data_IF_907798488093
#
_entry.id   IF_907798488093
#
_cell.length_a   1.000
_cell.length_b   1.000
_cell.length_c   1.000
_cell.angle_alpha   90.00
_cell.angle_beta   90.00
_cell.angle_gamma   90.00
#
_symmetry.space_group_name_H-M   'P 1'
#
loop_
_entity.id
_entity.type
_entity.pdbx_description
1 polymer ?
#
# COMPACT_ATOMS: atom_id res chain seq x y z
N UNK A 1 0.38 -22.01 -2.24
CA UNK A 1 -0.65 -21.51 -3.89
C UNK A 1 -1.16 -19.81 -3.62
N UNK A 2 0.00 -19.37 -3.62
CA UNK A 2 0.09 -17.96 -3.72
C UNK A 2 0.01 -17.25 -4.80
N UNK A 3 0.46 -18.14 -6.27
CA UNK A 3 0.66 -17.18 -7.45
C UNK A 3 -0.61 -16.77 -8.01
N UNK A 4 -2.19 -17.31 -7.94
CA UNK A 4 -2.79 -16.73 -8.83
C UNK A 4 -4.54 -16.19 -7.65
N UNK A 5 -3.72 -15.07 -6.70
CA UNK A 5 -4.69 -14.15 -6.28
C UNK A 5 -5.04 -13.30 -7.23
N UNK A 6 -6.52 -12.99 -7.50
CA UNK A 6 -6.86 -11.90 -8.54
C UNK A 6 -6.23 -10.28 -7.36
N UNK A 7 -6.71 -9.46 -8.41
CA UNK A 7 -6.13 -8.13 -8.15
C UNK A 7 -7.08 -7.38 -7.49
N UNK A 8 -8.67 -7.56 -7.63
CA UNK A 8 -9.38 -7.01 -6.67
C UNK A 8 -9.35 -7.78 -5.68
N UNK A 9 -9.51 -9.32 -5.95
CA UNK A 9 -9.82 -10.27 -4.47
C UNK A 9 -8.46 -9.38 -3.34
N UNK A 10 -7.33 -9.15 -4.31
CA UNK A 10 -6.35 -8.83 -3.23
C UNK A 10 -6.64 -7.58 -2.75
N UNK A 11 -7.47 -6.45 -3.23
CA UNK A 11 -7.98 -5.50 -2.82
C UNK A 11 -8.89 -5.57 -1.55
N UNK A 12 -9.55 -5.75 -2.21
CA UNK A 12 -10.74 -6.24 -1.28
C UNK A 12 -10.02 -6.80 0.34
N UNK A 13 -9.34 -7.99 0.30
CA UNK A 13 -8.40 -8.54 1.52
C UNK A 13 -7.79 -7.32 2.41
N UNK A 14 -6.79 -6.34 1.44
CA UNK A 14 -6.11 -5.28 1.85
C UNK A 14 -6.88 -4.11 2.50
N UNK A 15 -8.52 -3.78 1.98
CA UNK A 15 -9.19 -3.02 2.71
C UNK A 15 -9.99 -3.52 4.05
N UNK A 16 -10.08 -5.39 4.23
CA UNK A 16 -10.23 -5.41 5.53
C UNK A 16 -9.11 -5.34 6.09
N UNK A 17 -7.91 -5.64 6.17
CA UNK A 17 -6.76 -5.04 6.62
C UNK A 17 -6.37 -3.71 6.96
N UNK A 18 -6.55 -3.09 6.32
CA UNK A 18 -6.77 -1.02 6.59
C UNK A 18 -7.48 -0.81 7.96
N UNK A 19 -9.42 -1.54 7.34
CA UNK A 19 -10.18 -1.46 8.83
C UNK A 19 -9.51 -2.32 9.81
N UNK A 20 -9.39 -3.50 10.29
CA UNK A 20 -8.88 -3.93 10.97
C UNK A 20 -7.74 -3.11 11.85
N UNK A 21 -6.71 -2.23 11.19
CA UNK A 21 -5.64 -1.20 11.67
C UNK A 21 -6.81 -0.43 12.13
N UNK A 22 -7.48 0.37 11.68
CA UNK A 22 -7.92 1.60 11.75
C UNK A 22 -9.43 1.90 12.54
N UNK A 23 -10.44 0.53 12.04
CA UNK A 23 -11.78 1.15 12.45
C UNK A 23 -11.91 1.12 13.58
N UNK A 24 -12.89 2.13 14.17
CA UNK A 24 -13.43 2.39 14.98
C UNK A 24 -11.69 3.05 16.21
N UNK A 25 -11.07 3.58 15.60
CA UNK A 25 -9.80 4.20 16.52
C UNK A 25 -10.33 5.56 16.45
N UNK A 26 -9.87 5.93 17.91
CA UNK A 26 -8.95 7.74 17.35
C UNK A 26 -8.17 8.24 17.00
N UNK A 27 -7.85 8.19 15.63
CA UNK A 27 -6.23 8.28 14.79
C UNK A 27 -5.41 9.89 15.87
N UNK A 28 -6.40 10.63 16.24
CA UNK A 28 -5.87 11.95 16.58
C UNK A 28 -5.25 11.88 17.79
N UNK A 29 -4.92 10.40 18.69
CA UNK A 29 -4.08 10.95 20.10
C UNK A 29 -2.92 9.84 19.44
N UNK A 30 -3.17 9.18 18.32
CA UNK A 30 -2.22 8.31 18.22
C UNK A 30 -0.76 8.57 17.50
N UNK A 31 -0.07 7.57 18.18
CA UNK A 31 1.50 8.28 17.28
C UNK A 31 1.40 7.68 16.38
N UNK A 32 2.47 8.47 15.28
CA UNK A 32 2.48 7.93 13.94
C UNK A 32 3.52 6.74 13.62
N UNK A 33 4.20 6.58 14.66
CA UNK A 33 4.95 4.85 15.11
C UNK A 33 3.84 3.89 15.41
N UNK A 34 2.47 4.62 15.91
CA UNK A 34 1.72 3.15 16.43
C UNK A 34 0.80 3.24 15.58
N UNK A 35 0.28 3.84 14.36
CA UNK A 35 -0.19 4.21 12.95
C UNK A 35 0.49 2.95 12.15
N UNK A 36 1.66 2.97 12.00
CA UNK A 36 2.54 2.20 11.47
C UNK A 36 2.62 0.47 11.70
N UNK A 37 2.82 0.61 12.46
CA UNK A 37 2.64 -0.80 13.86
C UNK A 37 1.93 -1.33 13.35
N UNK A 38 0.34 -0.98 13.59
CA UNK A 38 -0.80 -1.31 13.52
C UNK A 38 -1.61 -1.94 12.46
N UNK A 39 -0.84 -1.04 11.12
CA UNK A 39 -1.07 -1.06 9.52
C UNK A 39 -0.16 -2.56 9.36
N UNK A 40 1.19 -2.31 9.56
CA UNK A 40 2.04 -3.60 9.58
C UNK A 40 1.84 -4.60 9.91
N UNK A 41 1.20 -4.66 11.00
CA UNK A 41 0.85 -5.93 11.96
C UNK A 41 -0.45 -6.39 11.19
N UNK A 42 -1.17 -5.66 10.85
CA UNK A 42 -2.63 -6.60 9.75
C UNK A 42 -1.93 -6.77 8.66
N UNK A 43 -0.77 -6.13 8.50
CA UNK A 43 -0.63 -6.55 6.52
C UNK A 43 0.52 -7.86 6.58
N UNK A 44 1.32 -8.20 8.30
CA UNK A 44 1.97 -9.64 8.24
C UNK A 44 1.11 -10.30 8.45
N UNK A 45 -0.23 -10.60 9.21
CA UNK A 45 -1.08 -11.22 9.03
C UNK A 45 -1.79 -11.53 7.44
N UNK A 46 -1.81 -11.09 6.83
CA UNK A 46 -2.55 -10.49 5.40
C UNK A 46 -1.18 -11.36 4.71
N UNK A 47 -0.18 -10.78 4.63
CA UNK A 47 0.85 -11.86 4.08
C UNK A 47 1.04 -13.23 4.40
N UNK A 48 1.00 -13.56 5.39
CA UNK A 48 0.94 -15.07 6.15
C UNK A 48 -0.21 -15.81 5.49
N UNK A 49 -1.38 -15.23 5.37
CA UNK A 49 -2.73 -15.94 5.08
C UNK A 49 -2.90 -15.74 3.37
N UNK A 50 -1.96 -15.40 3.12
CA UNK A 50 -1.54 -15.47 0.96
C UNK A 50 -0.54 -16.65 1.14
N UNK A 51 0.01 -16.78 1.80
CA UNK A 51 1.26 -17.64 1.72
C UNK A 51 2.93 -16.94 1.43
N UNK A 52 2.51 -14.87 1.49
CA UNK A 52 3.57 -14.47 0.74
C UNK A 52 4.73 -14.50 1.56
N UNK A 53 5.77 -13.61 0.98
CA UNK A 53 6.84 -13.47 2.01
C UNK A 53 6.80 -11.50 2.31
N UNK A 54 6.55 -10.65 3.07
CA UNK A 54 6.36 -9.78 3.47
C UNK A 54 7.56 -8.39 3.54
N UNK A 55 7.99 -7.77 3.41
CA UNK A 55 8.87 -7.15 3.82
C UNK A 55 8.57 -5.33 3.89
N UNK A 56 8.87 -4.69 5.41
CA UNK A 56 8.47 -3.19 5.35
C UNK A 56 9.63 -2.37 5.47
N UNK A 57 9.41 -1.34 6.30
CA UNK A 57 10.42 -0.38 6.46
C UNK A 57 10.36 -0.96 7.93
N UNK A 58 11.73 -0.20 8.45
CA UNK A 58 12.07 -0.34 9.55
C UNK A 58 11.34 0.86 10.55
N UNK A 59 11.09 0.34 11.72
CA UNK A 59 10.19 1.83 12.46
C UNK A 59 11.08 2.61 13.39
N UNK A 60 12.44 2.05 13.47
CA UNK A 60 13.98 2.42 14.63
C UNK A 60 14.88 2.54 13.43
N UNK A 61 15.70 3.99 14.12
CA UNK A 61 16.77 4.15 13.61
C UNK A 61 18.05 3.56 13.83
N UNK A 62 18.05 2.03 13.53
CA UNK A 62 19.28 1.14 12.80
C UNK A 62 19.89 1.93 11.31
N UNK A 63 20.97 2.62 11.67
CA UNK A 63 21.47 3.54 10.40
C UNK A 63 21.74 2.27 9.35
N UNK A 64 20.68 1.71 8.14
CA UNK A 64 21.13 0.48 7.55
C UNK A 64 21.74 1.39 6.51
N UNK A 65 22.70 1.36 5.33
CA UNK A 65 23.12 2.13 4.59
C UNK A 65 22.37 2.01 3.21
N UNK A 66 21.22 1.32 3.51
CA UNK A 66 20.26 0.79 2.47
C UNK A 66 19.04 0.93 3.03
N UNK A 67 17.94 1.59 2.25
CA UNK A 67 16.34 2.02 2.46
C UNK A 67 15.89 1.25 1.41
N UNK A 68 15.23 0.61 2.34
CA UNK A 68 13.89 -0.09 0.89
C UNK A 68 12.78 0.75 0.33
N UNK A 69 12.88 1.22 -1.31
CA UNK A 69 12.23 2.16 -1.18
C UNK A 69 10.88 2.30 -1.29
N UNK A 70 10.26 1.53 -1.16
CA UNK A 70 8.48 1.05 -0.45
C UNK A 70 8.54 0.87 1.21
N UNK A 71 7.26 1.85 2.01
CA UNK A 71 7.26 1.08 2.46
C UNK A 71 6.65 -0.40 3.55
N UNK A 72 6.33 -0.74 2.38
CA UNK A 72 5.61 -2.62 2.43
C UNK A 72 5.63 -2.99 1.34
N UNK A 73 5.95 -3.96 1.07
CA UNK A 73 6.37 -4.93 -0.58
C UNK A 73 5.81 -6.76 0.29
N UNK A 74 5.10 -7.17 -0.98
CA UNK A 74 4.61 -8.47 -0.46
C UNK A 74 5.32 -9.24 -1.71
N UNK A 75 5.74 -10.44 -1.60
CA UNK A 75 6.38 -10.96 -2.63
C UNK A 75 6.16 -12.89 -2.64
N UNK A 76 5.91 -13.28 -3.88
CA UNK A 76 6.04 -14.88 -4.08
C UNK A 76 7.38 -15.24 -4.49
N UNK A 77 8.05 -16.43 -3.63
CA UNK A 77 9.14 -16.37 -4.02
C UNK A 77 9.51 -18.24 -4.23
N UNK A 78 10.52 -18.51 -4.16
CA UNK A 78 11.14 -19.35 -4.32
C UNK A 78 11.50 -20.59 -3.38
N UNK A 79 11.19 -19.48 -2.13
CA UNK A 79 11.77 -19.63 -1.17
C UNK A 79 12.91 -18.68 -0.85
N UNK A 80 13.50 -18.70 -0.16
CA UNK A 80 14.70 -17.82 0.90
C UNK A 80 16.00 -18.49 1.14
N UNK A 81 17.21 -17.99 0.68
CA UNK A 81 18.44 -18.46 1.17
C UNK A 81 18.26 -18.43 2.74
N UNK A 82 18.77 -18.48 3.50
CA UNK A 82 19.48 -18.82 4.96
C UNK A 82 19.78 -17.73 5.59
N UNK A 83 20.37 -16.56 4.53
CA UNK A 83 20.03 -14.80 5.06
C UNK A 83 18.83 -14.57 5.04
N UNK A 84 17.67 -15.16 4.31
CA UNK A 84 17.24 -14.47 4.10
C UNK A 84 17.04 -13.56 2.29
N UNK A 85 18.10 -14.01 1.48
CA UNK A 85 17.86 -13.33 0.25
C UNK A 85 17.43 -14.24 -0.60
N UNK A 86 17.24 -13.32 -1.92
CA UNK A 86 16.39 -13.78 -2.80
C UNK A 86 17.78 -14.89 -3.89
N UNK A 87 17.71 -15.70 -3.84
CA UNK A 87 19.01 -16.02 -4.75
C UNK A 87 18.60 -16.69 -6.42
N UNK A 88 19.77 -16.75 -7.44
CA UNK A 88 18.99 -17.73 -8.50
C UNK A 88 17.98 -18.63 -7.91
N UNK A 89 18.28 -19.74 -7.12
CA UNK A 89 17.89 -21.31 -6.40
C UNK A 89 16.64 -20.59 -6.26
N UNK A 90 16.36 -19.12 -5.55
CA UNK A 90 15.13 -19.49 -4.72
C UNK A 90 14.45 -17.79 -5.25
N UNK A 91 14.08 -17.75 -6.74
CA UNK A 91 14.03 -16.83 -7.18
C UNK A 91 12.88 -15.61 -6.92
N UNK A 92 12.69 -14.29 -6.85
CA UNK A 92 11.43 -13.40 -6.79
C UNK A 92 11.13 -13.64 -7.88
N UNK A 93 9.61 -14.03 -7.53
CA UNK A 93 8.86 -14.66 -8.83
C UNK A 93 7.61 -13.36 -9.22
N UNK A 94 7.44 -12.41 -8.34
CA UNK A 94 6.34 -11.60 -8.50
C UNK A 94 6.25 -10.85 -7.19
N UNK A 95 5.66 -9.40 -6.90
CA UNK A 95 5.87 -8.45 -6.30
C UNK A 95 4.16 -8.69 -6.23
N UNK A 96 3.31 -9.25 -5.03
CA UNK A 96 1.78 -9.13 -5.17
C UNK A 96 1.70 -7.34 -4.61
N UNK A 97 1.82 -6.92 -3.40
CA UNK A 97 1.73 -5.90 -3.21
C UNK A 97 2.82 -5.26 -2.98
N UNK A 98 2.80 -3.38 -3.79
CA UNK A 98 3.99 -1.93 -2.93
C UNK A 98 2.35 -1.48 -2.45
N UNK A 99 3.25 -1.32 -1.52
CA UNK A 99 2.30 -0.09 -0.77
C UNK A 99 3.05 1.05 0.21
N UNK A 100 2.94 2.05 0.05
CA UNK A 100 3.45 4.00 0.52
C UNK A 100 2.36 3.68 1.67
N UNK A 101 2.51 4.22 2.75
CA UNK A 101 2.35 5.33 3.82
C UNK A 101 2.33 6.60 4.08
N UNK A 102 1.65 7.44 4.27
CA UNK A 102 2.06 8.74 4.68
C UNK A 102 0.66 9.33 6.10
N UNK A 103 1.37 10.15 6.94
CA UNK A 103 0.36 10.42 7.95
C UNK A 103 0.68 11.65 8.30
N UNK A 104 1.74 12.32 7.48
CA UNK A 104 1.64 14.11 7.37
C UNK A 104 0.30 14.14 6.11
N UNK A 105 -0.28 15.31 6.09
CA UNK A 105 -1.09 16.09 5.54
C UNK A 105 -0.43 17.01 4.39
N UNK A 106 0.72 17.05 4.44
CA UNK A 106 1.76 17.42 3.54
C UNK A 106 1.51 16.42 1.75
N UNK A 107 0.56 17.43 1.19
CA UNK A 107 0.16 17.29 -0.13
C UNK A 107 1.55 17.23 -1.28
N UNK A 108 2.31 17.65 -0.85
CA UNK A 108 3.64 17.65 -1.92
C UNK A 108 4.55 16.13 -1.76
N UNK A 109 4.68 15.86 -0.08
CA UNK A 109 5.32 15.21 0.29
C UNK A 109 4.16 13.57 0.06
N UNK A 110 2.71 13.67 -0.09
CA UNK A 110 2.08 12.59 -0.32
C UNK A 110 2.10 12.45 -1.95
N UNK A 111 1.92 13.09 -2.75
CA UNK A 111 2.17 12.85 -3.80
C UNK A 111 3.43 12.23 -4.76
N UNK A 112 4.70 13.01 -3.70
CA UNK A 112 5.77 12.64 -4.30
C UNK A 112 6.45 10.97 -3.71
N UNK A 113 5.82 10.35 -2.31
CA UNK A 113 5.67 9.23 -2.34
C UNK A 113 4.56 8.46 -2.81
N UNK A 114 3.55 8.67 -3.21
CA UNK A 114 2.59 7.87 -4.22
C UNK A 114 3.33 7.52 -5.78
N UNK A 115 4.44 8.75 -6.15
CA UNK A 115 5.11 9.00 -7.56
C UNK A 115 5.69 7.69 -7.96
N UNK A 116 6.68 6.96 -6.72
CA UNK A 116 7.48 5.79 -6.44
C UNK A 116 6.48 4.54 -6.73
N UNK A 117 5.38 4.61 -6.66
CA UNK A 117 4.25 3.43 -6.86
C UNK A 117 4.53 3.36 -8.39
N UNK A 118 3.95 4.30 -9.17
CA UNK A 118 3.62 4.21 -10.37
C UNK A 118 4.96 3.43 -11.40
N UNK A 119 6.19 3.24 -10.68
CA UNK A 119 7.16 2.38 -11.75
C UNK A 119 7.09 0.79 -10.49
N UNK A 120 6.45 0.70 -9.78
CA UNK A 120 6.06 -0.45 -8.91
C UNK A 120 6.01 -1.60 -10.02
N UNK A 121 6.58 -2.75 -10.54
CA UNK A 121 5.80 -3.90 -10.79
C UNK A 121 5.36 -5.00 -10.03
N UNK A 122 3.99 -4.26 -9.39
CA UNK A 122 3.07 -5.28 -8.57
C UNK A 122 2.39 -5.52 -9.67
N UNK A 123 1.25 -6.47 -8.89
CA UNK A 123 -0.24 -6.91 -9.08
C UNK A 123 -1.10 -5.38 -8.29
N UNK A 124 -0.75 -5.65 -7.21
CA UNK A 124 -1.64 -4.04 -7.03
C UNK A 124 -0.51 -3.49 -5.94
N UNK A 125 -0.81 -2.02 -6.58
CA UNK A 125 -0.26 -0.76 -6.09
C UNK A 125 -1.46 0.14 -4.76
N UNK A 126 -0.61 0.22 -4.10
CA UNK A 126 -1.40 0.81 -2.32
C UNK A 126 -1.10 2.14 -1.76
N UNK A 127 -1.96 2.99 -1.86
CA UNK A 127 -1.48 4.23 -0.86
C UNK A 127 -2.65 4.21 0.10
N UNK A 128 -2.13 4.37 1.27
CA UNK A 128 -2.61 4.77 2.77
C UNK A 128 -2.26 6.30 3.30
N UNK A 129 -3.14 6.93 3.59
CA UNK A 129 -2.85 8.29 4.00
C UNK A 129 -3.56 8.45 5.26
N UNK A 130 -3.13 9.44 6.17
CA UNK A 130 -4.30 10.09 7.04
C UNK A 130 -4.49 11.71 6.38
N UNK A 131 -6.06 11.21 6.33
CA UNK A 131 -6.91 12.46 5.96
C UNK A 131 -7.72 12.86 7.17
N UNK A 132 -8.11 14.63 7.38
CA UNK A 132 -9.29 14.58 8.44
C UNK A 132 -10.78 15.05 8.27
N UNK A 133 -10.90 15.10 6.46
CA UNK A 133 -11.87 15.33 6.36
C UNK A 133 -11.78 14.52 4.92
N UNK A 134 -13.50 14.45 4.19
CA UNK A 134 -13.74 14.19 2.92
C UNK A 134 -12.93 14.66 1.48
N UNK A 135 -13.11 16.08 1.93
CA UNK A 135 -12.72 16.99 1.13
C UNK A 135 -11.19 17.01 0.86
N UNK A 136 -10.35 17.26 1.40
CA UNK A 136 -8.90 16.70 1.26
C UNK A 136 -8.73 15.04 0.83
N UNK A 137 -9.66 14.43 0.83
CA UNK A 137 -9.08 12.62 0.68
C UNK A 137 -9.83 13.16 -0.62
N UNK A 138 -10.97 13.61 -1.38
CA UNK A 138 -11.23 13.73 -3.00
C UNK A 138 -9.93 14.66 -3.51
N UNK A 139 -10.22 15.26 -2.87
CA UNK A 139 -8.61 16.29 -3.54
C UNK A 139 -7.25 15.63 -3.59
N UNK A 140 -6.65 15.02 -2.88
CA UNK A 140 -5.75 13.79 -2.74
C UNK A 140 -6.18 12.45 -3.91
N UNK A 141 -6.93 12.38 -4.07
CA UNK A 141 -7.70 11.44 -4.56
C UNK A 141 -7.61 11.72 -6.24
N UNK A 142 -7.91 12.74 -6.94
CA UNK A 142 -8.20 13.95 -7.86
C UNK A 142 -6.66 13.89 -8.55
N UNK A 143 -5.87 14.71 -7.83
CA UNK A 143 -4.52 14.45 -7.34
C UNK A 143 -3.62 13.35 -8.15
N UNK A 144 -3.84 12.23 -7.45
CA UNK A 144 -3.72 10.61 -7.32
C UNK A 144 -3.71 10.13 -9.11
N UNK A 145 -5.25 10.29 -9.05
CA UNK A 145 -5.74 10.01 -10.55
C UNK A 145 -5.55 11.04 -11.91
N UNK A 146 -4.68 12.03 -11.40
CA UNK A 146 -3.94 12.95 -12.54
C UNK A 146 -2.99 12.43 -12.82
N UNK A 147 -2.07 12.04 -11.68
CA UNK A 147 -0.42 11.22 -11.86
C UNK A 147 -0.61 10.03 -12.85
N UNK A 148 -1.31 9.03 -12.33
CA UNK A 148 -1.84 7.58 -12.65
C UNK A 148 -2.25 7.82 -14.59
N UNK A 149 -3.06 8.49 -14.80
CA UNK A 149 -3.46 9.22 -16.21
C UNK A 149 -2.43 9.78 -17.04
N UNK A 150 -1.50 10.62 -16.77
CA UNK A 150 -0.24 11.31 -17.08
C UNK A 150 0.98 10.07 -17.36
N UNK A 151 0.63 9.33 -16.32
CA UNK A 151 2.11 7.94 -16.84
C UNK A 151 1.56 7.51 -17.54
N UNK A 152 3.10 7.66 -18.52
CA UNK A 152 2.47 7.16 -20.28
C UNK A 152 3.05 5.55 -20.27
N UNK A 153 3.92 4.96 -19.10
CA UNK A 153 4.21 3.59 -19.05
C UNK A 153 3.28 2.52 -18.48
N UNK A 154 1.87 3.48 -17.86
CA UNK A 154 0.51 3.14 -17.12
C UNK A 154 -0.18 1.88 -18.27
N UNK A 155 -0.80 0.92 -17.85
CA UNK A 155 -1.79 0.08 -18.33
C UNK A 155 -3.16 0.03 -17.78
N UNK A 156 -4.32 0.24 -18.68
CA UNK A 156 -5.50 0.49 -18.07
C UNK A 156 -5.69 -0.80 -17.33
N UNK A 157 -5.06 -1.86 -17.34
CA UNK A 157 -5.03 -3.27 -16.28
C UNK A 157 -3.95 -3.21 -14.87
N UNK A 158 -3.52 -2.00 -14.98
CA UNK A 158 -3.14 -1.40 -13.64
C UNK A 158 -3.92 -1.74 -12.34
N UNK A 159 -4.01 -1.71 -10.98
CA UNK A 159 -4.66 -1.63 -10.23
C UNK A 159 -4.10 -0.78 -8.95
N UNK A 160 -4.27 1.02 -8.59
CA UNK A 160 -4.33 1.37 -7.40
C UNK A 160 -5.14 1.50 -6.46
N UNK A 161 -4.83 0.92 -5.28
CA UNK A 161 -5.39 1.47 -4.03
C UNK A 161 -5.85 2.45 -3.68
N UNK A 162 -5.95 3.55 -3.05
CA UNK A 162 -6.16 4.77 -2.45
C UNK A 162 -7.05 4.64 -1.54
N UNK A 163 -6.55 4.85 0.08
CA UNK A 163 -6.64 4.54 0.96
C UNK A 163 -6.58 5.39 2.16
N UNK A 164 -7.89 6.84 2.11
CA UNK A 164 -7.65 7.60 3.25
C UNK A 164 -8.30 7.25 5.00
N UNK A 165 -7.61 7.44 5.35
CA UNK A 165 -7.92 7.20 6.99
C UNK A 165 -8.11 7.98 7.70
N UNK A 166 -9.38 8.55 8.52
CA UNK A 166 -9.28 9.95 9.11
C UNK A 166 -10.19 9.05 10.54
N UNK A 167 -10.21 10.04 11.49
CA UNK A 167 -10.09 9.47 13.00
C UNK A 167 -11.81 9.22 12.98
N UNK A 168 -12.85 8.94 12.35
CA UNK A 168 -14.27 8.51 12.28
C UNK A 168 -14.67 7.91 11.11
N UNK A 169 -13.64 7.63 10.05
CA UNK A 169 -14.32 7.26 8.42
C UNK A 169 -12.88 7.03 7.68
N UNK A 170 -13.37 5.89 7.13
CA UNK A 170 -12.32 5.28 6.45
C UNK A 170 -12.66 4.95 4.55
N UNK A 171 -12.33 5.82 3.92
CA UNK A 171 -12.33 5.94 2.44
C UNK A 171 -11.80 5.31 1.35
N UNK A 172 -12.26 4.42 0.95
CA UNK A 172 -11.39 3.66 -0.36
C UNK A 172 -11.71 4.12 -1.73
N UNK A 173 -10.55 4.16 -2.68
CA UNK A 173 -11.09 4.28 -4.15
C UNK A 173 -10.00 3.16 -4.98
N UNK A 174 -10.50 2.26 -5.77
CA UNK A 174 -10.19 1.24 -6.56
C UNK A 174 -9.83 2.03 -7.97
N UNK A 175 -8.68 2.23 -8.41
CA UNK A 175 -7.92 3.00 -9.44
C UNK A 175 -7.70 2.13 -10.79
N UNK A 176 -7.57 2.01 -12.12
CA UNK A 176 -6.87 1.78 -12.64
C UNK A 176 -6.01 2.63 -13.51
N UNK A 177 -4.87 1.96 -14.34
CA UNK A 177 -4.25 2.58 -14.78
C UNK A 177 -4.05 3.59 -15.81
N UNK A 178 -5.28 4.24 -16.13
CA UNK A 178 -5.81 5.45 -16.76
C UNK A 178 -6.82 6.03 -15.76
N UNK A 179 -5.98 6.05 -14.48
CA UNK A 179 -7.08 7.16 -13.63
C UNK A 179 -8.44 7.08 -13.92
N UNK A 180 -9.15 5.62 -14.05
CA UNK A 180 -10.30 5.58 -14.33
C UNK A 180 -10.95 4.88 -12.58
N UNK A 181 -11.81 5.76 -11.79
CA UNK A 181 -12.47 4.77 -10.80
C UNK A 181 -13.41 4.08 -10.92
N UNK A 182 -13.11 2.79 -10.80
CA UNK A 182 -13.12 1.32 -10.95
C UNK A 182 -14.43 0.96 -9.36
N UNK A 183 -14.19 1.34 -7.94
CA UNK A 183 -15.01 1.26 -7.49
C UNK A 183 -14.37 2.39 -6.16
N UNK A 184 -15.88 2.67 -5.08
CA UNK A 184 -15.50 3.92 -3.81
C UNK A 184 -16.08 3.19 -2.64
N UNK A 185 -15.49 3.22 -1.41
CA UNK A 185 -16.20 2.74 -0.57
C UNK A 185 -15.83 3.45 0.66
N UNK A 186 -16.67 3.92 1.04
CA UNK A 186 -16.93 4.84 2.44
C UNK A 186 -17.54 4.17 3.90
N UNK A 187 -16.69 4.06 5.30
CA UNK A 187 -16.91 3.34 5.76
C UNK A 187 -17.19 4.08 7.26
#
# INVERSE_FOLDING_TARGET
MCGNIDRNELACRLIQSVRGAFENRDLNNMKWSDMTRSLFSELDCLAECLGADVRHKQIEEEKQNWEFLYDVCFFVTGGRDPQGYFTRQTPLKQALLVLECEWNQDNKEMLYDFSKLLLARSKLRAFVFYTDSSEKFDSTLEAVKALIDAFEQGAKSDRYLICGIGCRSLRFALVDGRGEELCRKNY
#
